data_IF_003826853795
#
_entry.id   IF_003826853795
#
_cell.length_a   1.000
_cell.length_b   1.000
_cell.length_c   1.000
_cell.angle_alpha   90.00
_cell.angle_beta   90.00
_cell.angle_gamma   90.00
#
_symmetry.space_group_name_H-M   'P 1'
#
loop_
_entity.id
_entity.type
_entity.pdbx_description
1 polymer ?
#
# COMPACT_ATOMS: atom_id res chain seq x y z
N UNK A 1 -7.30 4.58 -22.15
CA UNK A 1 -7.64 4.26 -20.74
C UNK A 1 -7.00 4.12 -19.56
N UNK A 2 -5.74 3.07 -19.88
CA UNK A 2 -4.64 2.62 -18.84
C UNK A 2 -3.72 4.28 -18.40
N UNK A 3 -3.41 5.14 -19.60
CA UNK A 3 -2.11 6.24 -19.31
C UNK A 3 -2.82 7.23 -18.64
N UNK A 4 -4.33 7.92 -18.74
CA UNK A 4 -4.98 8.16 -17.86
C UNK A 4 -4.96 8.25 -16.68
N UNK A 5 -5.52 6.92 -16.20
CA UNK A 5 -4.91 5.98 -14.80
C UNK A 5 -3.98 6.42 -14.18
N UNK A 6 -2.73 6.41 -14.84
CA UNK A 6 -1.33 5.88 -14.48
C UNK A 6 -0.82 7.76 -14.02
N UNK A 7 -1.50 8.66 -14.93
CA UNK A 7 -1.59 10.34 -14.86
C UNK A 7 -1.75 10.55 -13.47
N UNK A 8 -3.29 10.34 -13.35
CA UNK A 8 -3.82 10.83 -12.37
C UNK A 8 -3.29 10.31 -10.83
N UNK A 9 -3.08 8.84 -10.90
CA UNK A 9 -2.06 8.34 -9.89
C UNK A 9 -1.04 8.93 -9.38
N UNK A 10 -0.30 9.20 -10.55
CA UNK A 10 1.19 10.33 -10.51
C UNK A 10 1.03 11.50 -9.87
N UNK A 11 -0.19 12.04 -10.69
CA UNK A 11 -0.43 13.53 -9.66
C UNK A 11 -0.41 13.59 -8.20
N UNK A 12 -1.11 12.79 -8.12
CA UNK A 12 -2.21 12.48 -6.90
C UNK A 12 -1.01 12.28 -6.03
N UNK A 13 -0.01 11.83 -6.34
CA UNK A 13 1.27 11.19 -5.77
C UNK A 13 2.16 12.53 -5.28
N UNK A 14 2.52 12.74 -6.36
CA UNK A 14 3.26 14.16 -6.02
C UNK A 14 2.87 15.36 -5.52
N UNK A 15 1.30 15.30 -5.09
CA UNK A 15 0.52 16.73 -4.45
C UNK A 15 0.88 16.08 -3.11
N UNK A 16 0.44 14.65 -3.26
CA UNK A 16 0.83 14.40 -1.85
C UNK A 16 2.11 14.00 -1.45
N UNK A 17 3.46 13.94 -1.69
CA UNK A 17 4.44 14.31 -1.22
C UNK A 17 4.81 15.76 -0.91
N UNK A 18 4.41 16.52 -1.79
CA UNK A 18 4.79 17.91 -1.52
C UNK A 18 3.96 17.94 -0.43
N UNK A 19 2.67 17.67 0.04
CA UNK A 19 1.92 18.43 0.92
C UNK A 19 2.94 18.06 2.39
N UNK A 20 2.89 16.46 2.36
CA UNK A 20 3.40 16.21 3.27
C UNK A 20 5.16 16.48 3.87
N UNK A 21 6.39 16.44 2.73
CA UNK A 21 7.55 17.26 2.97
C UNK A 21 7.26 18.35 3.27
N UNK A 22 6.50 19.42 3.35
CA UNK A 22 6.24 21.30 3.82
C UNK A 22 5.93 21.05 5.25
N UNK A 23 5.28 20.15 5.81
CA UNK A 23 4.91 20.39 6.86
C UNK A 23 5.62 19.00 8.28
N UNK A 24 5.75 18.43 7.84
CA UNK A 24 5.65 17.12 9.09
C UNK A 24 7.46 16.50 8.57
N UNK A 25 8.97 17.49 8.43
CA UNK A 25 10.00 17.38 8.16
C UNK A 25 10.23 16.05 7.43
N UNK A 26 11.68 15.84 7.37
CA UNK A 26 12.31 15.30 6.40
C UNK A 26 11.99 13.70 7.14
N UNK A 27 12.13 13.19 8.05
CA UNK A 27 11.82 11.66 8.74
C UNK A 27 10.72 11.29 8.80
N UNK A 28 9.37 11.99 8.84
CA UNK A 28 7.95 11.68 8.61
C UNK A 28 7.90 11.31 7.16
N UNK A 29 8.48 12.25 6.06
CA UNK A 29 8.18 11.95 4.62
C UNK A 29 9.30 10.84 4.46
N UNK A 30 10.45 10.61 4.57
CA UNK A 30 10.97 9.06 4.78
C UNK A 30 9.71 7.97 5.09
N UNK A 31 9.40 8.04 6.09
CA UNK A 31 8.45 6.92 6.64
C UNK A 31 7.27 6.75 5.68
N UNK A 32 6.61 8.12 5.38
CA UNK A 32 5.43 7.99 4.37
C UNK A 32 5.66 7.15 2.89
N UNK A 33 6.77 7.78 2.28
CA UNK A 33 7.73 7.21 1.46
C UNK A 33 7.98 5.69 1.66
N UNK A 34 8.17 5.14 2.61
CA UNK A 34 8.73 3.67 2.84
C UNK A 34 7.53 2.64 2.71
N UNK A 35 6.12 3.47 3.61
CA UNK A 35 4.97 2.89 3.49
C UNK A 35 4.43 2.82 2.24
N UNK A 36 4.42 4.15 0.83
CA UNK A 36 3.78 3.93 0.13
C UNK A 36 4.15 3.12 -1.07
N UNK A 37 5.68 2.69 -0.75
CA UNK A 37 6.39 1.66 -1.91
C UNK A 37 6.07 0.47 -0.77
N UNK A 38 5.65 0.00 0.32
CA UNK A 38 5.29 -0.99 0.78
C UNK A 38 3.86 -1.65 0.66
N UNK A 39 3.28 -1.04 0.33
CA UNK A 39 1.49 -0.96 0.03
C UNK A 39 1.75 -0.85 -1.60
N UNK A 40 2.27 -0.28 -2.21
CA UNK A 40 2.25 -0.01 -3.75
C UNK A 40 2.96 -1.91 -4.17
N UNK A 41 4.27 -1.91 -3.82
CA UNK A 41 4.66 -3.18 -3.89
C UNK A 41 4.10 -4.79 -3.71
N UNK A 42 3.29 -4.66 -2.09
CA UNK A 42 2.24 -5.64 -1.88
C UNK A 42 1.30 -5.85 -2.32
N UNK A 43 0.78 -4.05 -3.15
CA UNK A 43 -0.25 -4.25 -4.17
C UNK A 43 -0.61 -4.97 -5.48
N UNK A 44 0.84 -4.80 -6.07
CA UNK A 44 1.20 -5.18 -6.96
C UNK A 44 1.64 -7.27 -7.11
N UNK A 45 2.18 -7.64 -5.98
CA UNK A 45 1.94 -8.74 -6.08
C UNK A 45 1.49 -9.54 -5.43
N UNK A 46 0.08 -8.84 -5.18
CA UNK A 46 -1.14 -9.62 -3.99
C UNK A 46 -1.96 -9.77 -5.46
N UNK A 47 -2.31 -8.66 -6.45
CA UNK A 47 -3.16 -8.17 -7.65
C UNK A 47 -2.23 -9.87 -8.22
N UNK A 48 -1.63 -9.64 -8.69
CA UNK A 48 -0.76 -10.86 -9.94
C UNK A 48 -0.62 -12.11 -9.43
N UNK A 49 -0.83 -12.63 -8.45
CA UNK A 49 -0.99 -13.77 -7.49
C UNK A 49 -2.22 -14.16 -8.12
N UNK A 50 -3.50 -13.33 -7.86
CA UNK A 50 -4.67 -13.50 -8.03
C UNK A 50 -4.64 -13.46 -9.67
N UNK A 51 -3.79 -12.90 -10.12
CA UNK A 51 -4.31 -13.31 -11.92
C UNK A 51 -5.17 -11.96 -12.56
N UNK A 52 -5.40 -11.25 -11.66
CA UNK A 52 -6.25 -10.20 -12.17
C UNK A 52 -5.05 -8.89 -12.69
N UNK A 53 -6.47 -8.17 -13.86
CA UNK A 53 -6.08 -7.23 -14.86
C UNK A 53 -6.08 -6.24 -14.09
N UNK A 54 -5.22 -5.04 -13.93
CA UNK A 54 -5.62 -3.93 -13.39
C UNK A 54 -5.36 -2.94 -14.03
N UNK A 55 -5.14 -3.21 -15.13
CA UNK A 55 -5.22 -2.40 -16.32
C UNK A 55 -6.84 -1.81 -16.75
N UNK A 56 -7.62 -2.54 -16.57
CA UNK A 56 -9.06 -2.53 -16.51
C UNK A 56 -9.75 -2.04 -15.36
N UNK A 57 -10.83 -0.75 -15.32
CA UNK A 57 -11.72 -0.37 -13.88
C UNK A 57 -11.78 -1.73 -13.28
N UNK A 58 -12.64 -2.55 -13.50
CA UNK A 58 -13.39 -3.57 -12.91
C UNK A 58 -11.82 -4.51 -12.18
N UNK A 59 -10.85 -4.94 -12.87
CA UNK A 59 -9.60 -5.44 -12.66
C UNK A 59 -8.84 -4.66 -11.38
N UNK A 60 -8.98 -3.26 -11.20
CA UNK A 60 -8.53 -2.43 -10.27
C UNK A 60 -9.43 -2.61 -9.12
N UNK A 61 -10.74 -2.27 -9.41
CA UNK A 61 -11.74 -2.45 -8.46
C UNK A 61 -11.56 -3.75 -7.58
N UNK A 62 -11.52 -5.06 -8.17
CA UNK A 62 -11.71 -6.33 -8.08
C UNK A 62 -10.37 -6.52 -7.01
N UNK A 63 -8.88 -6.04 -7.52
CA UNK A 63 -7.49 -5.99 -6.70
C UNK A 63 -7.89 -5.49 -5.50
N UNK A 64 -8.39 -4.22 -5.72
CA UNK A 64 -8.54 -3.22 -4.66
C UNK A 64 -9.04 -4.18 -3.44
N UNK A 65 -10.34 -4.59 -3.40
CA UNK A 65 -11.32 -5.44 -2.88
C UNK A 65 -10.36 -6.47 -2.51
N UNK A 66 -9.31 -7.62 -2.62
CA UNK A 66 -8.64 -8.34 -2.60
C UNK A 66 -7.21 -8.11 -1.71
N UNK A 67 -7.04 -6.70 -2.04
CA UNK A 67 -5.62 -5.91 -1.74
C UNK A 67 -6.32 -6.00 0.10
N UNK A 68 -7.19 -5.24 0.04
CA UNK A 68 -8.01 -4.76 1.37
C UNK A 68 -7.90 -6.38 1.84
N UNK A 69 -8.59 -7.30 2.08
CA UNK A 69 -8.89 -8.36 2.91
C UNK A 69 -7.37 -9.00 2.66
N UNK A 70 -6.54 -8.94 2.05
CA UNK A 70 -4.94 -9.32 2.52
C UNK A 70 -4.40 -8.68 3.40
N UNK A 71 -4.71 -6.95 3.15
CA UNK A 71 -4.38 -6.45 4.39
C UNK A 71 -5.00 -6.46 5.85
N UNK A 72 -6.09 -7.16 5.93
CA UNK A 72 -6.42 -7.31 7.10
C UNK A 72 -5.90 -8.51 8.04
N UNK A 73 -5.46 -9.57 6.54
CA UNK A 73 -4.70 -10.80 7.41
C UNK A 73 -3.87 -10.37 7.55
N UNK A 74 -3.22 -10.07 6.91
CA UNK A 74 -1.50 -9.12 7.01
C UNK A 74 -1.22 -8.82 8.30
N UNK A 75 -2.16 -7.66 8.79
CA UNK A 75 -2.31 -6.99 10.16
C UNK A 75 -2.89 -7.88 11.04
N UNK A 76 -3.56 -8.78 11.35
CA UNK A 76 -3.92 -9.61 12.16
C UNK A 76 -2.55 -10.56 12.77
N UNK A 77 -1.30 -11.19 11.39
CA UNK A 77 -0.57 -11.85 11.77
C UNK A 77 0.70 -11.66 12.51
N UNK A 78 0.69 -9.86 12.22
CA UNK A 78 1.76 -8.79 12.35
C UNK A 78 1.72 -8.44 14.21
N UNK A 79 -0.29 -8.71 14.54
CA UNK A 79 -0.06 -8.64 15.87
C UNK A 79 -0.22 -9.65 16.51
N UNK A 80 -0.52 -11.08 15.94
CA UNK A 80 -0.44 -12.07 16.50
C UNK A 80 1.35 -12.80 16.52
N UNK A 81 2.35 -12.18 15.70
CA UNK A 81 3.64 -12.38 16.09
C UNK A 81 4.36 -11.34 16.72
N UNK A 82 3.72 -9.95 16.97
CA UNK A 82 4.20 -9.40 17.76
C UNK A 82 3.95 -9.81 19.13
N UNK A 83 2.70 -10.17 19.69
CA UNK A 83 2.54 -10.75 20.67
C UNK A 83 2.98 -11.86 21.00
N UNK A 84 3.55 -12.90 20.48
CA UNK A 84 4.13 -13.95 20.91
C UNK A 84 5.50 -13.42 21.41
N UNK A 85 6.07 -12.33 20.39
CA UNK A 85 7.17 -12.08 21.29
C UNK A 85 7.58 -11.60 22.38
N UNK A 86 6.71 -10.60 22.85
CA UNK A 86 6.29 -9.83 23.71
C UNK A 86 5.84 -10.98 24.99
N UNK A 87 5.21 -11.93 25.03
CA UNK A 87 5.29 -12.88 25.98
C UNK A 87 6.45 -13.85 26.04
N UNK A 88 7.43 -14.00 25.46
CA UNK A 88 8.78 -14.47 25.48
C UNK A 88 9.71 -13.86 25.87
N UNK A 89 9.39 -12.47 25.82
CA UNK A 89 10.27 -11.64 26.73
C UNK A 89 10.40 -10.82 28.32
N UNK A 90 9.29 -11.64 28.29
CA UNK A 90 8.51 -11.51 29.94
C UNK A 90 8.91 -12.86 29.91
#
# INVERSE_FOLDING_TARGET
MGITLMILIGIALFVFIKYTGFIHGNLWTKFIISMFIFTFVSFVIVSAKQGLNFWTFDGLLASLKIYIHWLIGFSGDVGSVTGRIIERVQ
#
